data_IF_322129174050
#
_entry.id   IF_322129174050
#
_cell.length_a   1.000
_cell.length_b   1.000
_cell.length_c   1.000
_cell.angle_alpha   90.00
_cell.angle_beta   90.00
_cell.angle_gamma   90.00
#
_symmetry.space_group_name_H-M   'P 1'
#
loop_
_entity.id
_entity.type
_entity.pdbx_description
1 polymer ?
#
# COMPACT_ATOMS: atom_id res chain seq x y z
N UNK A 1 12.51 -11.80 12.10
CA UNK A 1 13.22 -12.25 11.09
C UNK A 1 14.55 -12.30 10.76
N UNK A 2 15.47 -13.23 10.62
CA UNK A 2 17.28 -13.37 10.80
C UNK A 2 18.05 -11.95 9.35
N UNK A 3 18.11 -11.23 9.54
CA UNK A 3 18.05 -9.79 8.80
C UNK A 3 19.62 -9.08 9.11
N UNK A 4 20.29 -8.89 10.29
CA UNK A 4 21.44 -8.03 10.78
C UNK A 4 22.33 -8.98 10.41
N UNK A 5 23.37 -8.40 9.48
CA UNK A 5 25.09 -8.55 8.82
C UNK A 5 24.44 -9.68 7.69
N UNK A 6 23.31 -9.14 6.96
CA UNK A 6 22.90 -9.56 5.74
C UNK A 6 22.62 -8.11 4.63
N UNK A 7 23.29 -8.30 3.50
CA UNK A 7 23.05 -7.20 2.25
C UNK A 7 22.34 -6.20 2.58
N UNK A 8 22.77 -5.01 2.68
CA UNK A 8 21.50 -3.59 2.16
C UNK A 8 21.44 -3.35 0.54
N UNK A 9 20.75 -3.13 0.38
CA UNK A 9 20.66 -2.14 -1.05
C UNK A 9 20.91 -1.26 -1.29
N UNK A 10 21.53 -0.65 -2.27
CA UNK A 10 22.07 0.17 -2.59
C UNK A 10 20.86 0.95 -3.64
N UNK A 11 19.84 0.75 -3.89
CA UNK A 11 18.59 1.39 -4.57
C UNK A 11 17.81 1.83 -3.44
N UNK A 12 18.24 2.94 -2.69
CA UNK A 12 17.70 3.95 -1.31
C UNK A 12 17.91 5.18 -1.51
N UNK A 13 16.73 6.02 -1.44
CA UNK A 13 16.99 7.00 -1.30
C UNK A 13 16.72 8.02 0.13
N UNK A 14 17.33 8.08 0.85
CA UNK A 14 17.78 8.81 2.54
C UNK A 14 16.87 10.42 2.22
N UNK A 15 15.46 10.52 2.02
CA UNK A 15 14.91 11.60 2.28
C UNK A 15 14.41 12.24 3.69
N UNK A 16 14.20 11.55 4.54
CA UNK A 16 14.05 11.91 5.94
C UNK A 16 14.34 13.30 6.49
N UNK A 17 15.40 13.92 5.92
CA UNK A 17 16.04 15.31 5.81
C UNK A 17 15.60 16.43 4.99
N UNK A 18 14.92 15.81 4.58
CA UNK A 18 14.08 16.78 3.53
C UNK A 18 12.79 17.14 3.28
N UNK A 19 12.96 18.44 3.49
CA UNK A 19 11.92 19.16 4.38
C UNK A 19 11.10 19.93 2.94
N UNK A 20 9.70 19.11 2.37
CA UNK A 20 8.65 19.88 1.60
C UNK A 20 8.47 20.99 2.60
N UNK A 21 8.51 22.19 1.77
CA UNK A 21 8.01 23.37 1.82
C UNK A 21 6.51 23.40 1.49
N UNK A 22 5.73 23.50 2.02
CA UNK A 22 4.34 23.76 2.11
C UNK A 22 3.87 25.08 1.90
N UNK A 23 4.14 25.11 0.21
CA UNK A 23 3.38 26.10 -0.62
C UNK A 23 1.91 26.48 0.05
N UNK A 24 1.47 26.40 1.25
CA UNK A 24 0.38 26.74 1.95
C UNK A 24 -0.74 28.11 1.77
N UNK A 25 0.23 29.13 1.33
CA UNK A 25 0.20 30.38 1.63
C UNK A 25 -1.32 30.93 0.24
N UNK A 26 -0.35 30.57 -0.87
CA UNK A 26 -1.50 31.46 -2.35
C UNK A 26 -2.97 29.83 -2.47
N UNK A 27 -2.82 29.08 -2.19
CA UNK A 27 -4.07 28.06 -2.82
C UNK A 27 -4.90 27.79 -1.82
N UNK A 28 -4.39 28.04 0.19
CA UNK A 28 -5.33 27.99 0.88
C UNK A 28 -6.33 29.35 1.19
N UNK A 29 -5.18 30.69 0.95
CA UNK A 29 -6.09 32.24 0.63
C UNK A 29 -6.93 32.49 -0.55
N UNK A 30 -6.59 31.66 -2.15
CA UNK A 30 -7.73 31.27 -2.84
C UNK A 30 -8.60 31.11 -2.70
N UNK A 31 -8.53 29.57 -2.23
CA UNK A 31 -10.24 28.59 -2.08
C UNK A 31 -10.60 29.18 -0.24
N UNK A 32 -10.10 30.06 0.29
CA UNK A 32 -10.99 30.84 1.66
C UNK A 32 -11.47 31.62 0.79
N UNK A 33 -10.85 32.84 -0.06
CA UNK A 33 -11.18 34.02 -0.67
C UNK A 33 -12.75 33.69 -1.68
N UNK A 34 -12.36 32.31 -2.13
CA UNK A 34 -13.21 31.87 -3.42
C UNK A 34 -14.29 31.52 -2.95
N UNK A 35 -14.55 30.88 -1.50
CA UNK A 35 -15.24 30.41 -1.26
C UNK A 35 -16.36 31.56 -0.31
N UNK A 36 -15.65 32.31 0.04
CA UNK A 36 -16.36 33.66 1.23
C UNK A 36 -16.69 34.57 0.04
N UNK A 37 -16.10 35.18 -1.39
CA UNK A 37 -16.25 36.22 -1.99
C UNK A 37 -16.70 35.63 -3.21
N UNK A 38 -16.72 34.92 -3.60
CA UNK A 38 -16.73 34.27 -5.14
C UNK A 38 -15.65 34.91 -5.69
N UNK A 39 -16.29 34.85 -7.27
CA UNK A 39 -14.82 35.44 -8.89
C UNK A 39 -14.79 36.77 -7.99
N UNK A 40 -16.08 37.31 -7.91
CA UNK A 40 -15.19 38.91 -7.09
C UNK A 40 -13.96 38.93 -6.28
N UNK A 41 -14.18 38.60 -5.45
CA UNK A 41 -12.96 38.22 -4.39
C UNK A 41 -11.68 37.81 -4.96
N UNK A 42 -11.66 36.72 -6.01
CA UNK A 42 -10.64 36.17 -6.96
C UNK A 42 -9.99 37.45 -7.66
N UNK A 43 -10.47 38.07 -8.42
CA UNK A 43 -10.09 39.28 -9.06
C UNK A 43 -9.37 40.37 -8.08
N UNK A 44 -10.57 40.76 -7.01
CA UNK A 44 -9.59 41.78 -6.11
C UNK A 44 -8.45 40.93 -5.85
N UNK A 45 -8.31 40.02 -5.18
CA UNK A 45 -6.72 39.14 -4.67
C UNK A 45 -5.88 39.68 -6.19
N UNK A 46 -5.70 39.17 -7.23
CA UNK A 46 -5.31 39.49 -8.83
C UNK A 46 -4.70 40.73 -8.73
N UNK A 47 -5.58 41.32 -8.44
CA UNK A 47 -4.98 43.13 -8.54
C UNK A 47 -4.65 43.62 -7.60
N UNK A 48 -4.56 43.68 -6.04
CA UNK A 48 -3.71 43.50 -5.05
C UNK A 48 -2.23 43.14 -5.27
N UNK A 49 -2.55 41.76 -6.01
CA UNK A 49 -1.05 41.20 -6.11
C UNK A 49 -0.65 41.84 -7.27
N UNK A 50 -1.03 42.33 -7.85
CA UNK A 50 -0.26 43.52 -9.47
C UNK A 50 0.33 44.42 -8.41
N UNK A 51 -0.80 44.91 -7.90
CA UNK A 51 -0.14 46.45 -7.33
C UNK A 51 1.02 46.05 -6.59
N UNK A 52 0.90 45.17 -5.79
CA UNK A 52 1.95 45.02 -4.97
C UNK A 52 3.29 44.64 -5.18
N UNK A 53 3.10 43.79 -6.08
CA UNK A 53 4.33 43.42 -7.68
C UNK A 53 4.86 44.79 -8.11
N UNK A 54 4.39 45.72 -8.69
CA UNK A 54 4.57 46.74 -9.47
C UNK A 54 5.24 47.63 -8.44
N UNK A 55 4.87 47.74 -7.04
CA UNK A 55 5.46 48.47 -5.90
C UNK A 55 6.76 47.64 -5.38
N UNK A 56 6.94 46.79 -5.67
CA UNK A 56 8.12 46.27 -5.38
C UNK A 56 8.19 45.27 -3.65
N UNK A 57 6.93 45.47 -3.37
CA UNK A 57 6.40 44.67 -1.84
C UNK A 57 6.31 43.39 -2.07
N UNK A 58 6.01 42.55 -3.24
CA UNK A 58 6.09 40.98 -3.71
C UNK A 58 7.13 40.67 -4.44
N UNK A 59 7.60 39.56 -4.92
CA UNK A 59 8.25 38.93 -5.97
C UNK A 59 7.25 37.81 -6.49
N UNK A 60 6.37 37.64 -7.84
CA UNK A 60 5.89 37.15 -8.14
C UNK A 60 6.47 35.53 -8.23
N UNK A 61 7.70 35.33 -8.26
CA UNK A 61 8.37 34.06 -8.45
C UNK A 61 8.10 33.42 -7.16
N UNK A 62 7.66 34.30 -5.94
CA UNK A 62 7.46 33.70 -4.70
C UNK A 62 6.24 32.86 -5.27
N UNK A 63 4.98 33.08 -5.77
CA UNK A 63 3.64 33.17 -5.80
C UNK A 63 3.64 32.11 -6.95
N UNK A 64 4.43 32.01 -8.00
CA UNK A 64 4.13 31.09 -9.37
C UNK A 64 5.75 30.22 -8.67
N UNK A 65 4.91 28.82 -7.55
CA UNK A 65 5.74 28.02 -7.18
C UNK A 65 7.10 27.60 -8.21
N UNK A 66 8.42 28.16 -8.14
CA UNK A 66 9.75 28.16 -8.29
C UNK A 66 9.77 26.74 -7.99
N UNK A 67 10.96 25.95 -8.84
CA UNK A 67 11.29 25.00 -7.95
C UNK A 67 11.40 25.08 -6.50
N UNK A 68 11.01 24.27 -5.69
CA UNK A 68 10.83 24.30 -4.25
C UNK A 68 12.39 23.95 -3.70
N UNK A 69 13.01 24.50 -3.68
CA UNK A 69 14.71 24.46 -3.16
C UNK A 69 14.38 23.44 -1.63
N UNK A 70 14.33 21.90 -2.09
CA UNK A 70 14.72 20.76 -0.72
C UNK A 70 16.05 21.34 -0.43
N UNK A 71 15.97 22.16 0.73
CA UNK A 71 16.85 22.25 1.64
C UNK A 71 16.79 21.09 2.47
N UNK A 72 18.12 20.22 2.33
CA UNK A 72 18.25 18.86 2.74
C UNK A 72 19.17 19.32 4.40
N UNK A 73 18.47 18.73 5.34
CA UNK A 73 19.09 19.19 6.60
C UNK A 73 19.91 17.29 6.94
N UNK A 74 20.78 17.99 7.31
CA UNK A 74 21.47 16.52 8.03
C UNK A 74 20.38 15.84 8.57
N UNK A 75 20.19 14.43 8.65
CA UNK A 75 19.50 13.49 8.99
C UNK A 75 19.86 12.74 10.32
N UNK A 76 19.50 13.40 11.52
CA UNK A 76 19.61 13.18 13.02
C UNK A 76 18.69 12.21 13.34
N UNK A 77 19.24 10.98 12.89
CA UNK A 77 18.18 9.69 13.44
C UNK A 77 18.42 8.95 14.50
N UNK A 78 17.79 8.46 15.45
CA UNK A 78 17.15 7.90 16.52
C UNK A 78 18.27 6.17 16.67
N UNK A 79 18.50 5.76 17.37
CA UNK A 79 19.10 4.48 16.96
C UNK A 79 18.50 3.29 16.90
N UNK A 80 16.49 3.53 16.88
CA UNK A 80 15.70 2.42 16.59
C UNK A 80 15.28 3.24 14.98
N UNK A 81 15.77 4.71 14.64
CA UNK A 81 15.56 4.76 13.93
C UNK A 81 16.28 4.21 12.77
N UNK A 82 17.56 4.11 12.70
CA UNK A 82 19.06 3.70 11.90
C UNK A 82 18.28 2.58 11.51
N UNK A 83 18.08 1.59 12.91
CA UNK A 83 17.38 -0.03 12.85
C UNK A 83 16.80 0.05 11.77
N UNK A 84 15.79 0.74 12.12
CA UNK A 84 14.75 0.14 11.07
C UNK A 84 14.39 0.75 9.69
N UNK A 85 15.80 1.50 9.67
CA UNK A 85 16.28 1.88 8.32
C UNK A 85 17.16 1.05 7.59
N UNK A 86 18.08 0.24 8.51
CA UNK A 86 18.97 -0.30 8.13
C UNK A 86 18.45 -2.01 7.73
N UNK A 87 16.88 -2.60 8.25
CA UNK A 87 16.03 -3.65 8.44
C UNK A 87 15.23 -3.31 6.65
N UNK A 88 14.76 -2.35 6.78
CA UNK A 88 13.99 -1.92 5.39
C UNK A 88 14.90 -2.06 3.97
N UNK A 89 16.33 -1.93 4.22
CA UNK A 89 16.97 -1.43 3.12
C UNK A 89 17.64 -3.61 3.17
N UNK A 90 17.53 -4.23 3.94
CA UNK A 90 18.12 -5.52 4.28
C UNK A 90 16.73 -5.97 3.15
N UNK A 91 15.65 -5.65 3.45
CA UNK A 91 14.13 -6.34 3.51
C UNK A 91 14.52 -6.20 1.99
N UNK A 92 14.04 -4.79 1.09
CA UNK A 92 14.40 -4.68 -0.10
C UNK A 92 15.56 -5.26 -0.87
N UNK A 93 16.66 -5.41 -0.55
CA UNK A 93 17.45 -6.10 -1.06
C UNK A 93 17.17 -7.83 -1.32
N UNK A 94 16.96 -8.25 -0.51
CA UNK A 94 15.78 -9.40 -0.82
C UNK A 94 14.79 -9.51 -1.59
N UNK A 95 14.18 -8.66 -1.91
CA UNK A 95 12.97 -8.68 -2.98
C UNK A 95 13.96 -8.76 -4.53
N UNK A 96 14.83 -7.44 -4.34
CA UNK A 96 15.90 -7.70 -6.02
C UNK A 96 15.90 -9.29 -5.84
N UNK A 97 16.94 -9.83 -5.16
CA UNK A 97 17.64 -10.84 -5.23
C UNK A 97 16.37 -11.90 -5.86
N UNK A 98 15.29 -12.02 -5.05
CA UNK A 98 13.61 -13.32 -5.11
C UNK A 98 13.58 -12.39 -7.16
N UNK A 99 13.46 -11.66 -7.35
CA UNK A 99 12.47 -10.85 -8.36
C UNK A 99 13.48 -11.07 -9.37
N UNK A 100 14.60 -10.53 -9.29
CA UNK A 100 15.66 -11.15 -9.91
C UNK A 100 15.93 -12.36 -11.05
N UNK A 101 15.84 -12.93 -10.11
CA UNK A 101 15.27 -14.96 -10.00
C UNK A 101 14.50 -15.04 -10.87
N UNK A 102 13.27 -14.96 -10.22
CA UNK A 102 12.42 -15.29 -10.63
C UNK A 102 11.71 -14.51 -11.80
N UNK A 103 11.73 -13.29 -12.47
CA UNK A 103 11.89 -12.90 -13.80
C UNK A 103 12.84 -12.78 -15.17
N UNK A 104 14.03 -13.52 -14.07
CA UNK A 104 15.39 -14.16 -15.03
C UNK A 104 15.24 -15.36 -15.46
N UNK A 105 14.15 -16.27 -14.71
CA UNK A 105 13.48 -17.19 -15.49
C UNK A 105 12.70 -17.51 -16.46
N UNK A 106 12.03 -16.44 -16.39
CA UNK A 106 11.06 -16.08 -17.45
C UNK A 106 11.39 -15.48 -18.81
N UNK A 107 12.92 -14.45 -19.19
CA UNK A 107 13.90 -14.41 -19.72
C UNK A 107 13.18 -12.75 -19.68
N UNK A 108 12.87 -12.08 -18.48
CA UNK A 108 12.34 -10.73 -18.27
C UNK A 108 13.09 -9.76 -17.60
N UNK A 109 13.49 -9.04 -18.16
CA UNK A 109 14.78 -8.05 -17.27
C UNK A 109 13.65 -7.42 -16.09
N UNK A 110 14.47 -7.44 -14.96
CA UNK A 110 13.58 -6.90 -13.43
C UNK A 110 14.81 -5.31 -12.87
N UNK A 111 14.26 -4.57 -13.86
CA UNK A 111 14.88 -2.69 -13.33
C UNK A 111 14.32 -3.24 -12.00
N UNK A 112 15.55 -2.96 -10.88
CA UNK A 112 14.99 -3.08 -9.23
C UNK A 112 14.51 -1.02 -9.28
N UNK A 113 13.34 -1.30 -8.38
CA UNK A 113 12.73 -0.11 -7.79
C UNK A 113 13.67 0.18 -6.69
N UNK A 114 13.16 2.33 -6.41
CA UNK A 114 13.96 2.74 -5.35
C UNK A 114 13.20 2.74 -4.05
N UNK A 115 13.56 2.23 -3.26
CA UNK A 115 13.07 3.06 -2.06
C UNK A 115 13.44 4.13 -1.53
N UNK A 116 12.44 5.53 -1.57
CA UNK A 116 12.47 6.31 -0.92
C UNK A 116 11.76 6.70 0.82
N UNK A 117 12.61 6.73 1.82
CA UNK A 117 12.36 6.68 3.18
C UNK A 117 12.32 8.08 3.12
N UNK A 118 11.22 8.83 3.60
CA UNK A 118 11.08 10.19 4.15
C UNK A 118 10.61 10.25 5.78
N UNK A 119 9.47 11.61 5.66
CA UNK A 119 9.37 11.86 7.58
C UNK A 119 8.48 12.55 6.88
N UNK A 120 6.96 12.49 7.33
CA UNK A 120 5.86 13.02 7.09
C UNK A 120 5.06 13.19 6.16
N UNK A 121 6.04 13.77 4.98
CA UNK A 121 5.39 14.38 3.65
C UNK A 121 6.64 14.10 2.81
N UNK A 122 5.90 13.89 0.87
CA UNK A 122 7.10 13.60 0.08
C UNK A 122 6.21 14.13 -1.37
N UNK A 123 7.01 14.53 -2.09
CA UNK A 123 6.33 14.47 -3.69
C UNK A 123 7.22 13.39 -4.37
N UNK A 124 6.19 12.62 -4.83
CA UNK A 124 6.32 11.96 -6.01
C UNK A 124 5.84 12.55 -7.22
N UNK A 125 5.89 11.36 -8.37
CA UNK A 125 5.20 11.73 -10.00
C UNK A 125 4.01 11.17 -9.61
N UNK A 126 3.54 10.58 -8.91
CA UNK A 126 2.19 10.08 -8.43
C UNK A 126 1.19 11.08 -7.88
N UNK A 127 1.99 12.61 -7.36
CA UNK A 127 1.23 13.51 -6.08
C UNK A 127 2.14 13.60 -4.79
N UNK A 128 1.29 13.88 -3.91
CA UNK A 128 1.80 14.44 -2.71
C UNK A 128 1.22 13.00 -2.08
N UNK A 129 2.55 12.29 -1.40
CA UNK A 129 2.91 11.57 -0.29
C UNK A 129 2.28 11.94 1.36
N UNK A 130 2.36 11.27 2.06
CA UNK A 130 1.68 11.79 3.22
C UNK A 130 2.06 10.29 4.06
N UNK A 131 2.08 10.80 5.16
CA UNK A 131 2.61 9.20 6.33
C UNK A 131 1.61 8.70 6.50
N UNK A 132 0.67 9.63 6.59
CA UNK A 132 -1.07 8.90 7.17
C UNK A 132 -1.52 8.03 6.09
N UNK A 133 -0.96 7.87 4.84
CA UNK A 133 -1.34 6.83 4.07
C UNK A 133 -0.84 5.67 3.78
N UNK A 134 0.17 5.62 4.92
CA UNK A 134 1.20 3.70 4.83
C UNK A 134 2.39 3.95 3.71
N UNK A 135 3.04 3.37 4.15
CA UNK A 135 4.22 2.95 2.58
C UNK A 135 3.10 2.65 1.03
N UNK A 136 3.76 3.00 0.27
CA UNK A 136 3.01 3.03 -1.51
C UNK A 136 4.03 2.88 -2.19
N UNK A 137 3.56 2.11 -3.32
CA UNK A 137 4.19 2.30 -4.68
C UNK A 137 3.99 2.93 -6.11
N UNK A 138 4.88 4.09 -6.50
CA UNK A 138 4.09 4.99 -6.98
C UNK A 138 4.42 4.15 -8.74
N UNK A 139 4.23 4.34 -9.97
CA UNK A 139 4.32 3.31 -11.29
C UNK A 139 5.02 4.05 -12.02
N UNK A 140 4.59 5.83 -11.95
CA UNK A 140 4.85 6.81 -12.45
C UNK A 140 6.57 6.68 -12.50
N UNK A 141 6.84 6.78 -11.50
CA UNK A 141 8.64 6.98 -10.99
C UNK A 141 9.01 6.26 -10.36
N UNK A 142 8.21 4.69 -10.50
CA UNK A 142 9.02 3.14 -10.09
C UNK A 142 9.49 3.40 -8.78
N UNK A 143 9.17 4.13 -7.61
CA UNK A 143 9.40 4.36 -6.40
C UNK A 143 8.64 3.55 -5.40
N UNK A 144 9.07 2.59 -4.31
CA UNK A 144 8.34 2.88 -3.16
C UNK A 144 8.78 3.32 -2.36
N UNK A 145 7.58 4.48 -1.12
CA UNK A 145 7.52 5.35 -0.56
C UNK A 145 7.31 4.69 1.04
N UNK A 146 8.38 4.96 1.72
CA UNK A 146 7.79 4.62 3.07
C UNK A 146 8.24 5.95 4.20
N UNK A 147 7.28 5.96 4.87
CA UNK A 147 7.69 6.57 6.54
C UNK A 147 8.26 5.81 7.29
N UNK A 148 9.08 5.62 8.48
CA UNK A 148 9.10 4.47 8.83
C UNK A 148 8.60 4.88 10.57
N UNK A 149 8.09 5.62 10.54
CA UNK A 149 6.70 6.66 11.61
C UNK A 149 5.77 5.25 11.55
N UNK A 150 5.48 5.11 10.49
CA UNK A 150 4.09 3.82 9.74
C UNK A 150 4.26 2.37 10.39
N UNK A 151 5.52 1.75 11.24
CA UNK A 151 5.89 0.80 11.77
C UNK A 151 5.09 1.10 13.54
N UNK A 152 5.42 1.86 13.80
CA UNK A 152 4.60 2.31 15.06
C UNK A 152 3.23 2.56 14.81
N UNK A 153 2.38 2.66 14.07
CA UNK A 153 1.15 3.00 13.72
C UNK A 153 0.65 1.29 13.15
N UNK A 154 1.38 0.25 12.87
CA UNK A 154 1.16 -0.98 12.80
C UNK A 154 0.95 -1.77 13.78
N UNK A 155 1.98 -1.31 14.83
CA UNK A 155 1.82 -1.84 15.86
C UNK A 155 0.84 -1.61 16.75
N UNK A 156 0.43 -0.23 17.05
CA UNK A 156 -0.34 0.77 17.64
C UNK A 156 -1.93 0.30 17.41
N UNK A 157 -2.17 0.99 16.14
CA UNK A 157 -3.23 1.48 15.91
C UNK A 157 -4.08 -0.01 14.90
N UNK A 158 -3.23 -0.55 14.25
CA UNK A 158 -3.23 -1.89 13.51
C UNK A 158 -3.17 -3.38 14.44
N UNK A 159 -2.48 -3.12 15.35
CA UNK A 159 -2.18 -4.72 16.14
C UNK A 159 -1.23 -5.57 15.35
N UNK A 160 -0.33 -4.81 14.68
CA UNK A 160 0.47 -6.09 13.89
C UNK A 160 1.53 -5.37 13.97
N UNK A 161 2.51 -6.00 15.40
CA UNK A 161 3.46 -6.12 15.78
C UNK A 161 4.54 -6.91 14.85
N UNK A 162 5.82 -6.45 15.03
CA UNK A 162 6.91 -8.02 14.60
C UNK A 162 7.35 -7.32 13.32
N UNK A 163 8.73 -7.68 13.15
CA UNK A 163 9.80 -7.23 11.82
C UNK A 163 9.02 -7.54 10.76
N UNK A 164 9.02 -9.06 10.94
CA UNK A 164 8.35 -9.71 9.38
C UNK A 164 6.76 -9.28 9.15
N UNK A 165 5.70 -8.75 9.85
CA UNK A 165 4.51 -7.29 9.52
C UNK A 165 5.33 -6.22 8.55
N UNK A 166 6.39 -5.94 9.12
CA UNK A 166 6.67 -4.91 8.58
C UNK A 166 7.56 -5.12 6.82
N UNK A 167 8.00 -6.45 7.10
CA UNK A 167 8.29 -7.13 5.38
C UNK A 167 7.78 -7.39 4.59
N UNK A 168 6.66 -7.97 5.02
CA UNK A 168 5.56 -7.90 4.28
C UNK A 168 5.28 -6.65 3.59
N UNK A 169 4.61 -5.76 4.43
CA UNK A 169 4.25 -4.24 3.69
C UNK A 169 5.12 -3.70 2.32
N UNK A 170 6.68 -3.94 2.87
CA UNK A 170 7.77 -3.64 1.68
C UNK A 170 7.39 -4.55 0.43
N UNK A 171 7.33 -5.89 0.96
CA UNK A 171 7.34 -6.72 -0.50
C UNK A 171 6.04 -6.84 -1.38
N UNK A 172 5.37 -6.38 -0.31
CA UNK A 172 3.61 -6.08 -1.33
C UNK A 172 3.90 -5.14 -1.51
N UNK A 173 4.26 -3.54 -1.71
CA UNK A 173 4.71 -2.69 -2.50
C UNK A 173 5.81 -2.83 -3.47
N UNK A 174 6.52 -3.84 -3.27
CA UNK A 174 7.05 -4.82 -4.82
C UNK A 174 6.78 -5.42 -5.55
N UNK A 175 5.90 -6.14 -5.21
CA UNK A 175 4.20 -6.48 -5.66
C UNK A 175 3.87 -5.74 -6.71
N UNK A 176 3.28 -4.61 -6.50
CA UNK A 176 3.09 -3.69 -7.09
C UNK A 176 3.89 -2.94 -8.17
N UNK A 177 5.35 -3.04 -8.03
CA UNK A 177 6.50 -2.90 -9.00
C UNK A 177 6.74 -3.74 -10.24
N UNK A 178 5.99 -5.52 -9.39
CA UNK A 178 5.59 -6.11 -10.59
C UNK A 178 4.71 -5.93 -11.47
N UNK A 179 3.60 -6.00 -10.76
CA UNK A 179 2.63 -5.72 -11.48
C UNK A 179 2.81 -4.33 -12.75
N UNK A 180 3.81 -3.78 -12.31
CA UNK A 180 4.05 -2.61 -13.61
C UNK A 180 4.82 -3.01 -14.33
N UNK A 181 5.92 -4.03 -14.35
CA UNK A 181 6.83 -4.33 -14.70
C UNK A 181 6.11 -5.47 -15.93
N UNK A 182 4.93 -6.04 -15.66
CA UNK A 182 4.12 -6.61 -16.57
C UNK A 182 3.04 -6.39 -17.16
N UNK A 183 3.14 -5.28 -16.95
CA UNK A 183 1.51 -4.41 -17.48
C UNK A 183 0.68 -4.20 -16.82
N UNK A 184 0.48 -5.20 -15.75
CA UNK A 184 -1.04 -5.46 -15.36
C UNK A 184 -1.77 -3.92 -14.28
N UNK A 185 -0.55 -3.63 -13.71
CA UNK A 185 -0.81 -1.90 -13.56
C UNK A 185 -1.63 -1.05 -14.32
N UNK A 186 -0.72 -0.80 -15.53
CA UNK A 186 -1.55 0.05 -16.89
C UNK A 186 -2.63 -0.56 -17.03
N UNK A 187 -3.12 -2.11 -17.37
CA UNK A 187 -4.27 -2.47 -17.40
C UNK A 187 -5.46 -2.05 -16.49
N UNK A 188 -5.21 -2.14 -15.44
CA UNK A 188 -6.45 -1.57 -14.13
C UNK A 188 -6.22 -0.51 -13.96
N UNK A 189 -5.41 0.83 -14.51
CA UNK A 189 -5.33 1.88 -14.41
C UNK A 189 -6.62 2.62 -15.42
N UNK A 190 -6.40 2.12 -16.66
CA UNK A 190 -7.49 1.91 -17.78
C UNK A 190 -8.47 2.06 -17.56
N UNK A 191 -9.05 1.21 -16.71
CA UNK A 191 -10.51 0.97 -16.01
C UNK A 191 -10.82 2.48 -15.34
N UNK A 192 -9.78 3.66 -14.68
CA UNK A 192 -10.93 4.05 -13.59
C UNK A 192 -11.62 4.77 -14.28
N UNK A 193 -12.82 4.96 -13.20
CA UNK A 193 -13.73 5.71 -13.09
C UNK A 193 -14.71 4.73 -14.13
N UNK A 194 -14.76 3.59 -14.22
CA UNK A 194 -15.61 2.57 -14.88
C UNK A 194 -16.50 1.46 -13.74
N UNK A 195 -17.37 1.38 -14.06
CA UNK A 195 -18.58 0.55 -13.19
C UNK A 195 -17.98 -1.11 -12.36
N UNK A 196 -16.83 -1.07 -13.34
CA UNK A 196 -15.96 -2.76 -12.01
C UNK A 196 -14.49 -2.08 -11.70
N UNK A 197 -14.28 -0.52 -11.81
CA UNK A 197 -13.23 -0.31 -11.06
C UNK A 197 -12.41 -0.95 -9.66
N UNK A 198 -13.54 -1.08 -9.08
CA UNK A 198 -13.35 -1.25 -7.51
C UNK A 198 -12.87 -3.05 -7.44
N UNK A 199 -13.48 -3.53 -8.43
CA UNK A 199 -13.12 -5.19 -8.51
C UNK A 199 -12.08 -5.25 -8.81
N UNK A 200 -11.41 -4.77 -10.06
CA UNK A 200 -10.23 -5.11 -10.70
C UNK A 200 -9.29 -4.06 -9.46
N UNK A 201 -9.44 -3.09 -8.76
CA UNK A 201 -8.43 -2.64 -7.79
C UNK A 201 -8.19 -3.82 -6.82
N UNK A 202 -9.39 -4.60 -6.03
CA UNK A 202 -9.11 -5.50 -5.56
C UNK A 202 -8.22 -6.99 -6.19
N UNK A 203 -8.40 -7.26 -6.61
CA UNK A 203 -8.06 -8.28 -8.00
C UNK A 203 -6.19 -7.74 -8.08
N UNK A 204 -6.22 -6.47 -8.05
CA UNK A 204 -4.74 -5.89 -8.42
C UNK A 204 -3.89 -6.18 -6.53
N UNK A 205 -4.73 -5.62 -5.68
CA UNK A 205 -4.44 -5.68 -4.21
C UNK A 205 -3.54 -6.81 -3.90
N UNK A 206 -4.97 -8.02 -4.10
CA UNK A 206 -4.83 -9.45 -3.49
C UNK A 206 -3.47 -9.96 -4.70
N UNK A 207 -3.05 -9.49 -5.81
CA UNK A 207 -1.67 -10.30 -6.06
C UNK A 207 -0.84 -9.38 -5.91
N UNK A 208 -0.83 -8.43 -5.60
CA UNK A 208 0.82 -7.58 -5.04
C UNK A 208 0.94 -8.50 -3.61
N UNK A 209 -0.48 -8.96 -2.48
CA UNK A 209 -0.38 -10.06 -1.50
C UNK A 209 0.25 -11.63 -1.76
N UNK A 210 0.10 -11.94 -2.92
CA UNK A 210 -0.09 -13.28 -3.53
C UNK A 210 1.78 -13.16 -4.21
N UNK A 211 2.20 -12.04 -4.66
CA UNK A 211 3.78 -11.72 -4.78
C UNK A 211 4.32 -11.51 -3.67
N UNK A 212 3.74 -10.63 -2.43
CA UNK A 212 5.05 -10.72 -1.49
C UNK A 212 4.61 -12.10 -0.69
N UNK A 213 3.64 -13.32 -0.94
CA UNK A 213 3.87 -14.39 -0.54
C UNK A 213 4.66 -15.01 -1.13
N UNK A 214 4.52 -15.05 -2.32
CA UNK A 214 6.27 -15.81 -3.12
C UNK A 214 7.51 -14.88 -2.62
N UNK A 215 7.69 -13.96 -2.44
CA UNK A 215 8.79 -13.84 -1.81
C UNK A 215 8.92 -14.28 -0.53
N UNK A 216 8.00 -14.56 0.67
CA UNK A 216 8.23 -15.24 1.82
C UNK A 216 8.95 -16.61 1.32
N UNK A 217 8.35 -16.98 0.50
CA UNK A 217 8.65 -18.93 0.25
C UNK A 217 10.13 -19.24 -0.18
N UNK A 218 10.76 -17.72 -0.72
CA UNK A 218 12.43 -17.59 -1.45
C UNK A 218 13.15 -17.38 -0.41
N UNK A 219 12.66 -16.71 0.70
CA UNK A 219 13.27 -16.29 1.84
C UNK A 219 13.09 -16.83 3.09
N UNK A 220 12.68 -18.40 3.47
CA UNK A 220 12.23 -19.11 4.28
C UNK A 220 13.32 -19.31 5.21
N UNK A 221 14.35 -19.40 4.66
CA UNK A 221 15.92 -19.66 5.57
C UNK A 221 16.13 -18.37 6.66
N UNK A 222 15.33 -17.83 6.10
CA UNK A 222 15.91 -16.03 6.95
C UNK A 222 14.66 -15.83 7.85
N UNK A 223 13.32 -16.77 8.00
CA UNK A 223 12.46 -16.76 8.78
C UNK A 223 12.99 -17.08 10.15
N UNK A 224 11.95 -16.67 11.18
CA UNK A 224 11.72 -17.35 12.54
C UNK A 224 10.79 -17.59 12.45
N UNK A 225 10.50 -18.50 14.09
CA UNK A 225 8.65 -18.29 14.69
C UNK A 225 8.39 -17.53 14.21
N UNK A 226 6.67 -17.66 13.92
CA UNK A 226 6.22 -16.71 14.36
C UNK A 226 5.94 -15.38 13.06
N UNK A 227 7.49 -15.21 12.31
CA UNK A 227 7.24 -14.29 10.87
C UNK A 227 6.04 -14.80 10.13
N UNK A 228 5.55 -15.76 9.93
CA UNK A 228 4.57 -15.73 9.08
C UNK A 228 2.80 -15.23 9.21
N UNK A 229 3.12 -15.43 11.28
CA UNK A 229 2.05 -15.11 11.89
C UNK A 229 1.88 -14.12 11.51
N UNK A 230 2.90 -13.04 11.94
CA UNK A 230 3.05 -11.54 11.88
C UNK A 230 2.41 -11.17 10.29
N UNK A 231 2.89 -12.01 9.40
CA UNK A 231 2.83 -11.00 7.91
C UNK A 231 0.71 -11.44 7.83
N UNK A 232 0.64 -12.51 8.16
CA UNK A 232 -1.26 -12.58 8.55
C UNK A 232 -1.63 -11.78 9.25
N UNK A 233 -1.44 -11.62 10.08
CA UNK A 233 -1.66 -9.93 11.33
C UNK A 233 -1.85 -8.96 10.48
N UNK A 234 -0.67 -8.87 9.85
CA UNK A 234 -0.84 -7.43 9.02
C UNK A 234 -1.81 -7.34 7.68
N UNK A 235 -1.70 -8.46 7.08
CA UNK A 235 -2.69 -8.59 5.88
C UNK A 235 -4.24 -8.91 6.55
N UNK A 236 -4.74 -9.06 7.72
CA UNK A 236 -5.57 -9.05 7.70
C UNK A 236 -6.29 -7.91 8.58
N UNK A 237 -5.02 -6.96 9.22
CA UNK A 237 -5.92 -5.79 10.25
C UNK A 237 -5.89 -4.06 8.67
N UNK A 238 -5.18 -4.33 7.56
CA UNK A 238 -4.68 -3.65 6.50
C UNK A 238 -6.06 -4.17 5.60
N UNK A 239 -7.19 -5.05 5.59
CA UNK A 239 -8.30 -5.31 5.10
C UNK A 239 -8.96 -4.42 5.01
N UNK A 240 -9.51 -4.02 4.02
CA UNK A 240 -10.79 -2.82 3.87
C UNK A 240 -12.22 -2.92 4.76
N UNK A 241 -12.63 -4.45 5.15
CA UNK A 241 -13.15 -4.97 6.18
C UNK A 241 -12.88 -4.43 7.80
N UNK A 242 -11.76 -4.88 7.70
CA UNK A 242 -11.17 -4.42 8.47
C UNK A 242 -11.08 -2.72 9.88
N UNK A 243 -10.50 -2.22 8.39
CA UNK A 243 -10.20 -0.51 8.68
C UNK A 243 -11.86 0.05 8.63
N UNK A 244 -12.80 -0.62 7.95
CA UNK A 244 -14.01 0.01 7.75
C UNK A 244 -14.60 -0.13 8.92
N UNK A 245 -14.72 -1.19 9.64
CA UNK A 245 -15.10 -1.86 10.49
C UNK A 245 -14.00 -0.80 12.02
N UNK A 246 -13.12 -0.34 11.76
CA UNK A 246 -12.66 0.41 13.10
C UNK A 246 -13.31 1.95 12.88
N UNK A 247 -13.35 2.57 11.62
CA UNK A 247 -13.09 3.64 11.46
C UNK A 247 -14.68 4.14 11.20
N UNK A 248 -15.41 3.30 10.30
CA UNK A 248 -16.76 3.68 9.97
C UNK A 248 -17.70 2.83 11.24
N UNK A 249 -17.23 1.62 11.66
CA UNK A 249 -18.72 1.19 12.53
C UNK A 249 -19.11 0.18 11.37
N UNK A 250 -19.34 0.51 10.44
CA UNK A 250 -19.64 -0.52 9.43
C UNK A 250 -19.33 -0.82 8.24
N UNK A 251 -19.24 -1.74 7.51
CA UNK A 251 -18.51 -2.56 6.54
C UNK A 251 -19.35 -2.12 5.23
N UNK A 252 -18.88 -1.54 4.37
CA UNK A 252 -19.86 -1.37 2.88
C UNK A 252 -18.64 -2.17 1.43
N UNK A 253 -19.19 -3.68 1.56
CA UNK A 253 -18.51 -4.08 0.36
C UNK A 253 -17.74 -3.25 -0.96
N UNK A 254 -18.90 -2.91 -1.21
CA UNK A 254 -18.92 -2.71 -2.24
C UNK A 254 -18.12 -1.07 -3.04
N UNK A 255 -17.59 -0.80 -1.86
CA UNK A 255 -16.72 0.37 -1.39
C UNK A 255 -15.66 -0.11 -1.56
N UNK A 256 -14.97 -1.31 -1.40
CA UNK A 256 -13.41 -1.81 -1.34
C UNK A 256 -12.67 -1.85 -2.76
N UNK A 257 -11.07 -1.65 -2.56
CA UNK A 257 -10.32 -1.46 -3.19
C UNK A 257 -9.51 -2.33 -2.63
N UNK A 258 -9.19 -2.57 -1.50
CA UNK A 258 -8.23 -3.87 -1.37
C UNK A 258 -8.28 -4.83 -1.18
N UNK A 259 -9.38 -4.96 -0.52
CA UNK A 259 -10.20 -6.64 -0.51
C UNK A 259 -10.25 -6.70 1.52
N UNK A 260 -10.99 -8.00 1.06
CA UNK A 260 -10.96 -8.21 2.56
C UNK A 260 -9.50 -9.05 3.35
N UNK A 261 -9.76 -8.35 4.94
CA UNK A 261 -8.50 -9.52 5.78
C UNK A 261 -8.65 -11.40 5.13
N UNK A 262 -9.68 -12.01 5.04
CA UNK A 262 -9.91 -13.12 4.41
C UNK A 262 -9.19 -13.56 3.10
N UNK A 263 -9.53 -12.26 2.01
CA UNK A 263 -8.88 -12.76 0.74
C UNK A 263 -7.29 -12.49 0.92
N UNK A 264 -6.89 -11.44 1.18
CA UNK A 264 -5.29 -10.91 1.43
C UNK A 264 -4.57 -11.90 1.87
N UNK A 265 -5.25 -12.79 3.40
CA UNK A 265 -4.39 -13.41 4.16
C UNK A 265 -4.66 -14.67 3.15
N UNK A 266 -5.47 -14.96 2.24
CA UNK A 266 -5.68 -16.37 1.23
C UNK A 266 -4.29 -16.03 0.21
N UNK A 267 -4.25 -14.89 -0.44
CA UNK A 267 -3.29 -14.89 -1.66
C UNK A 267 -1.85 -14.64 -1.38
N UNK A 268 -2.08 -13.96 0.30
CA UNK A 268 -0.51 -13.98 0.62
C UNK A 268 -0.13 -15.46 0.89
N UNK A 269 -1.25 -16.41 1.64
CA UNK A 269 -0.69 -17.66 2.10
C UNK A 269 -0.21 -19.20 0.57
N UNK A 270 -1.44 -18.63 -0.52
CA UNK A 270 -1.23 -19.36 -1.59
C UNK A 270 0.08 -18.36 -2.19
N UNK A 271 0.61 -17.71 -2.68
CA UNK A 271 1.72 -17.11 -2.88
C UNK A 271 3.09 -17.69 -2.14
N UNK A 272 3.03 -17.99 -0.67
CA UNK A 272 3.83 -18.59 0.24
C UNK A 272 3.66 -20.29 0.11
N UNK A 273 3.00 -20.61 -0.54
CA UNK A 273 3.04 -21.93 -0.58
C UNK A 273 3.21 -22.45 -2.15
N UNK A 274 3.01 -21.88 -3.21
CA UNK A 274 3.75 -21.40 -4.57
C UNK A 274 4.97 -21.59 -4.90
N UNK A 275 5.23 -20.47 -4.17
CA UNK A 275 6.71 -20.03 -4.58
C UNK A 275 6.91 -19.19 -6.04
N UNK A 276 5.68 -19.50 -7.17
CA UNK A 276 5.50 -19.45 -8.45
C UNK A 276 5.12 -18.26 -8.72
N UNK A 277 5.64 -17.58 -9.99
CA UNK A 277 5.38 -15.87 -10.24
C UNK A 277 3.80 -16.26 -11.34
N UNK A 278 3.36 -17.17 -12.01
CA UNK A 278 2.84 -17.83 -12.30
C UNK A 278 1.48 -17.96 -12.07
N UNK A 279 1.42 -18.71 -11.07
CA UNK A 279 0.00 -19.28 -9.89
C UNK A 279 -0.80 -18.18 -9.46
N UNK A 280 0.15 -16.64 -9.78
CA UNK A 280 -0.48 -15.21 -9.29
C UNK A 280 -1.60 -14.98 -9.95
N UNK A 281 -2.34 -15.30 -10.42
CA UNK A 281 -3.41 -14.47 -11.52
C UNK A 281 -4.95 -14.69 -10.56
N UNK A 282 -5.07 -13.43 -10.28
CA UNK A 282 -6.31 -12.69 -9.79
C UNK A 282 -7.49 -12.97 -10.95
N UNK A 283 -6.88 -12.27 -12.17
CA UNK A 283 -7.98 -11.52 -13.23
C UNK A 283 -8.61 -12.62 -14.10
N UNK A 284 -8.28 -13.70 -14.13
CA UNK A 284 -9.13 -14.81 -15.37
C UNK A 284 -9.86 -15.95 -14.37
N UNK A 285 -10.14 -15.45 -13.08
CA UNK A 285 -10.68 -16.54 -12.12
C UNK A 285 -12.40 -15.35 -11.67
N UNK A 286 -13.51 -15.97 -11.26
CA UNK A 286 -14.70 -15.71 -10.97
C UNK A 286 -14.22 -14.53 -9.89
N UNK A 287 -15.04 -13.32 -9.69
CA UNK A 287 -14.81 -12.35 -8.38
C UNK A 287 -15.01 -13.20 -7.28
N UNK A 288 -16.20 -13.96 -7.30
CA UNK A 288 -16.73 -14.52 -5.94
C UNK A 288 -15.62 -15.59 -5.49
N UNK A 289 -14.70 -16.38 -6.73
CA UNK A 289 -13.96 -17.62 -6.41
C UNK A 289 -12.75 -16.72 -5.69
N UNK A 290 -12.33 -15.48 -5.78
CA UNK A 290 -11.33 -15.33 -4.75
C UNK A 290 -11.21 -15.32 -3.62
N UNK A 291 -12.36 -15.54 -2.91
CA UNK A 291 -12.78 -15.96 -1.37
C UNK A 291 -12.95 -17.25 -1.25
N UNK A 292 -12.97 -18.13 -2.30
CA UNK A 292 -13.09 -19.38 -2.34
C UNK A 292 -12.89 -20.23 -0.82
N UNK A 293 -13.43 -22.00 -0.45
CA UNK A 293 -13.11 -22.15 0.36
C UNK A 293 -11.57 -22.53 0.65
N UNK A 294 -11.02 -22.39 1.65
CA UNK A 294 -9.84 -23.15 2.23
C UNK A 294 -10.14 -24.38 2.03
N UNK A 295 -9.59 -25.34 1.12
CA UNK A 295 -9.45 -27.01 1.47
C UNK A 295 -8.58 -26.84 2.99
N UNK A 296 -8.75 -27.85 3.88
CA UNK A 296 -8.87 -27.88 5.25
C UNK A 296 -7.20 -27.43 5.22
N UNK A 297 -6.73 -26.28 6.15
CA UNK A 297 -4.99 -26.26 6.07
C UNK A 297 -4.89 -27.15 7.32
N UNK A 298 -4.44 -28.26 7.00
CA UNK A 298 -3.74 -29.40 8.15
C UNK A 298 -2.11 -28.44 8.38
N UNK A 299 -2.65 -26.96 8.55
CA UNK A 299 -1.39 -26.67 9.56
C UNK A 299 -1.18 -27.49 10.61
N UNK A 300 -0.45 -28.73 10.31
CA UNK A 300 0.14 -29.29 12.04
C UNK A 300 1.23 -28.38 12.63
N UNK A 301 0.27 -27.26 13.07
CA UNK A 301 1.09 -26.47 14.49
C UNK A 301 0.70 -27.36 15.53
N UNK A 302 2.10 -27.54 16.21
CA UNK A 302 2.35 -27.55 17.55
C UNK A 302 1.23 -27.28 18.14
N UNK A 303 0.11 -28.13 18.76
CA UNK A 303 -0.84 -28.54 19.66
C UNK A 303 -0.49 -27.67 21.17
N UNK A 304 0.33 -26.47 21.07
CA UNK A 304 0.52 -25.37 22.47
C UNK A 304 0.42 -23.89 22.51
N UNK A 305 -0.17 -23.44 21.48
CA UNK A 305 -0.17 -22.10 21.42
C UNK A 305 -1.79 -21.19 21.02
N UNK A 306 -2.49 -21.99 21.05
CA UNK A 306 -4.10 -21.88 21.16
C UNK A 306 -4.45 -21.73 22.23
N UNK A 307 -4.07 -20.88 23.21
CA UNK A 307 -5.79 -20.83 24.43
C UNK A 307 -6.53 -20.05 23.45
N UNK A 308 -7.60 -20.07 23.27
CA UNK A 308 -8.91 -19.89 23.05
C UNK A 308 -8.98 -18.39 24.47
N UNK A 309 -9.11 -17.52 23.91
CA UNK A 309 -9.32 -16.47 24.62
C UNK A 309 -10.99 -16.85 24.02
N UNK A 310 -11.88 -16.97 24.71
CA UNK A 310 -13.31 -17.12 24.48
C UNK A 310 -14.14 -15.73 23.68
N UNK A 311 -14.65 -16.04 22.69
CA UNK A 311 -15.17 -14.94 22.34
C UNK A 311 -16.29 -16.14 22.11
N UNK A 312 -17.63 -16.04 22.85
CA UNK A 312 -18.53 -16.62 22.81
C UNK A 312 -19.63 -15.82 22.29
N UNK A 313 -19.94 -15.65 20.72
CA UNK A 313 -21.20 -15.19 19.88
C UNK A 313 -20.84 -14.60 19.29
N UNK A 314 -20.69 -15.62 18.22
CA UNK A 314 -21.39 -15.34 16.41
C UNK A 314 -21.44 -16.46 15.92
N UNK A 315 -22.86 -16.87 15.34
CA UNK A 315 -23.04 -17.98 15.10
C UNK A 315 -22.26 -18.77 13.67
N UNK A 316 -22.20 -20.07 13.47
CA UNK A 316 -21.31 -20.79 12.20
C UNK A 316 -22.21 -20.35 11.12
N UNK A 317 -21.71 -19.57 9.91
CA UNK A 317 -22.20 -18.79 9.14
C UNK A 317 -21.84 -17.15 8.19
N UNK A 318 -20.52 -17.58 8.75
CA UNK A 318 -19.72 -15.94 8.00
C UNK A 318 -19.72 -16.40 6.23
N UNK A 319 -21.06 -16.38 5.83
CA UNK A 319 -20.70 -16.67 4.08
C UNK A 319 -19.80 -14.96 4.24
N UNK A 320 -19.05 -15.54 3.05
CA UNK A 320 -18.10 -13.93 2.64
C UNK A 320 -19.16 -13.57 1.76
N UNK A 321 -19.91 -12.60 1.62
CA UNK A 321 -20.91 -12.38 0.83
C UNK A 321 -20.06 -10.86 -0.37
N UNK A 322 -19.64 -11.35 -1.33
CA UNK A 322 -19.53 -10.88 -2.61
C UNK A 322 -20.61 -10.62 -3.37
N UNK A 323 -21.12 -9.53 -3.12
CA UNK A 323 -22.81 -9.25 -3.33
C UNK A 323 -22.83 -8.11 -4.55
N UNK A 324 -22.11 -8.69 -6.02
CA UNK A 324 -22.50 -8.39 -6.97
C UNK A 324 -23.55 -9.26 -8.16
N UNK A 325 -24.86 -9.13 -7.83
CA UNK A 325 -25.60 -9.86 -9.09
C UNK A 325 -27.05 -9.44 -8.51
N UNK A 326 -27.60 -8.52 -9.12
CA UNK A 326 -29.06 -8.50 -9.49
C UNK A 326 -29.48 -9.68 -10.11
N UNK A 327 -30.33 -10.67 -9.25
CA UNK A 327 -30.63 -11.61 -9.95
C UNK A 327 -32.39 -11.19 -10.30
N UNK A 328 -32.37 -11.05 -11.60
CA UNK A 328 -33.73 -10.91 -12.36
C UNK A 328 -34.64 -12.01 -12.03
N UNK A 329 -35.71 -11.99 -11.68
CA UNK A 329 -36.49 -12.99 -11.42
C UNK A 329 -37.32 -13.30 -13.00
N UNK A 330 -37.51 -13.56 -13.91
CA UNK A 330 -37.90 -13.82 -14.50
C UNK A 330 -39.83 -14.48 -14.07
N UNK A 331 -40.53 -14.05 -13.71
CA UNK A 331 -42.44 -14.51 -13.85
C UNK A 331 -42.38 -15.17 -14.97
N UNK A 332 -42.48 -16.37 -15.63
CA UNK A 332 -43.07 -16.95 -16.60
C UNK A 332 -44.30 -17.21 -16.02
N UNK A 333 -45.67 -16.59 -16.19
CA UNK A 333 -46.89 -17.09 -16.21
C UNK A 333 -47.41 -18.19 -17.22
N UNK A 334 -47.56 -19.39 -16.96
CA UNK A 334 -48.43 -20.28 -17.98
C UNK A 334 -49.93 -20.26 -17.48
N UNK A 335 -50.99 -19.91 -18.13
CA UNK A 335 -51.81 -20.51 -18.66
C UNK A 335 -52.09 -21.49 -19.30
#
# INVERSE_FOLDING_TARGET
>A
MKWKGRRQSSNVEDARGRKVATTAGAGVLLNLVGRRFGIKGILVLIVVGFVLWKVGLIDPSMMVGGPTQTQSVPVEATPEEQERFDFVTVVLADTEDVWKSELGRHGQPYPEPTLQIYRGRTQTACGAGMAQMGPFYCPADQKVYVDLGFYDELERSFQAPGDFAQAYVIAHEVGHHIQTLLGTSQKVAAMRGGPDYNEYSVRLELQADYYAGVWAHHNQRYLDTGDIEEAIRAANAIGDDAIQGRTKGRVLPHTFTHGTSEQRMRWFNKGLQSGRIEDGDTFSIPYEDLCGQFPHLNLALPSSAFRQSSYSGLGAGSLCHCSGGTSFAVSGSAT
#
